data_IF_539592957171
#
_entry.id   IF_539592957171
#
_cell.length_a   1.000
_cell.length_b   1.000
_cell.length_c   1.000
_cell.angle_alpha   90.00
_cell.angle_beta   90.00
_cell.angle_gamma   90.00
#
_symmetry.space_group_name_H-M   'P 1'
#
loop_
_entity.id
_entity.type
_entity.pdbx_description
1 polymer ?
#
# COMPACT_ATOMS: atom_id res chain seq x y z
N UNK A 1 12.92 6.92 -9.07
CA UNK A 1 11.67 8.58 -9.51
C UNK A 1 10.48 8.71 -9.51
N UNK A 2 10.12 8.65 -8.33
CA UNK A 2 8.35 8.70 -9.40
C UNK A 2 7.72 10.08 -9.77
N UNK A 3 7.62 9.62 -11.53
CA UNK A 3 7.30 11.07 -11.92
C UNK A 3 5.48 11.22 -11.76
N UNK A 4 5.65 12.85 -11.75
CA UNK A 4 3.54 13.30 -11.67
C UNK A 4 2.58 12.18 -12.76
N UNK A 5 3.10 11.59 -14.09
CA UNK A 5 2.84 10.62 -14.53
C UNK A 5 2.66 9.32 -14.45
N UNK A 6 3.61 9.28 -13.74
CA UNK A 6 3.35 7.72 -12.33
C UNK A 6 2.44 7.90 -11.60
N UNK A 7 2.20 8.84 -10.44
CA UNK A 7 1.39 8.53 -9.48
C UNK A 7 0.09 8.95 -10.34
N UNK A 8 -0.28 9.56 -11.32
CA UNK A 8 -1.34 9.75 -12.09
C UNK A 8 -1.81 8.40 -12.42
N UNK A 9 -1.26 7.77 -13.09
CA UNK A 9 -1.29 5.99 -13.28
C UNK A 9 -1.79 5.25 -12.15
N UNK A 10 -1.14 5.54 -11.16
CA UNK A 10 -1.23 4.67 -9.65
C UNK A 10 -2.12 5.24 -9.59
N UNK A 11 -2.63 6.51 -9.40
CA UNK A 11 -4.25 7.28 -8.83
C UNK A 11 -5.36 6.06 -9.68
N UNK A 12 -4.94 5.95 -11.11
CA UNK A 12 -5.93 5.03 -12.06
C UNK A 12 -5.90 3.87 -11.81
N UNK A 13 -5.08 3.24 -11.69
CA UNK A 13 -5.27 1.93 -11.19
C UNK A 13 -5.52 1.45 -9.78
N UNK A 14 -5.70 2.55 -8.79
CA UNK A 14 -6.33 2.50 -7.83
C UNK A 14 -7.88 2.44 -7.33
N UNK A 15 -8.58 3.51 -8.54
CA UNK A 15 -9.42 3.57 -8.81
C UNK A 15 -10.11 2.36 -9.75
N UNK A 16 -9.79 2.01 -10.60
CA UNK A 16 -9.74 0.64 -11.34
C UNK A 16 -8.84 -0.27 -11.54
N UNK A 17 -9.18 -1.35 -11.60
CA UNK A 17 -8.28 -2.46 -12.16
C UNK A 17 -7.63 -2.38 -13.84
N UNK A 18 -6.39 -2.14 -13.69
CA UNK A 18 -5.65 -2.20 -15.35
C UNK A 18 -5.74 -3.33 -16.19
N UNK A 19 -6.05 -2.48 -17.58
CA UNK A 19 -6.11 -4.33 -18.69
C UNK A 19 -4.68 -4.68 -18.57
N UNK A 20 -4.82 -5.97 -18.74
CA UNK A 20 -3.63 -7.12 -18.44
C UNK A 20 -2.64 -6.77 -19.69
N UNK A 21 -3.22 -6.31 -20.82
CA UNK A 21 -1.99 -5.78 -21.67
C UNK A 21 -1.11 -4.20 -21.47
N UNK A 22 -1.67 -3.70 -20.49
CA UNK A 22 -0.69 -2.59 -20.47
C UNK A 22 0.19 -3.16 -18.74
N UNK A 23 0.34 -4.40 -18.28
CA UNK A 23 1.27 -4.62 -17.25
C UNK A 23 2.51 -4.66 -18.15
N UNK A 24 3.71 -4.48 -17.19
CA UNK A 24 4.43 -4.95 -17.57
C UNK A 24 5.23 -6.45 -17.54
N UNK A 25 5.80 -6.85 -18.32
CA UNK A 25 6.60 -8.32 -18.52
C UNK A 25 6.29 -8.98 -16.78
N UNK A 26 6.72 -8.16 -15.83
CA UNK A 26 6.57 -8.67 -14.49
C UNK A 26 6.25 -7.64 -13.36
N UNK A 27 5.59 -8.60 -12.54
CA UNK A 27 5.14 -7.50 -11.16
C UNK A 27 5.80 -8.17 -9.81
N UNK A 28 5.35 -7.49 -8.89
CA UNK A 28 6.18 -7.96 -7.60
C UNK A 28 5.05 -8.32 -6.75
N UNK A 29 4.52 -9.67 -6.34
CA UNK A 29 3.52 -10.10 -5.37
C UNK A 29 3.84 -9.96 -3.98
N UNK A 30 3.34 -9.63 -2.79
CA UNK A 30 2.97 -9.61 -2.04
C UNK A 30 1.71 -10.70 -1.60
N UNK A 31 2.21 -11.74 -0.70
CA UNK A 31 0.96 -12.55 -0.33
C UNK A 31 0.48 -12.51 1.15
N UNK A 32 -0.77 -11.85 1.04
CA UNK A 32 -1.65 -11.70 2.56
C UNK A 32 -2.48 -12.29 2.85
N UNK A 33 -1.93 -13.11 4.39
CA UNK A 33 -2.83 -13.48 4.61
C UNK A 33 -4.29 -12.91 5.78
N UNK A 34 -5.11 -13.31 5.87
CA UNK A 34 -6.34 -12.49 5.83
C UNK A 34 -7.28 -12.92 7.27
N UNK A 35 -7.88 -12.13 8.15
CA UNK A 35 -8.87 -13.01 9.03
C UNK A 35 -10.10 -12.84 8.56
N UNK A 36 -10.15 -12.49 7.28
CA UNK A 36 -11.57 -12.60 6.71
C UNK A 36 -11.93 -12.42 5.56
N UNK A 37 -12.47 -11.27 5.05
CA UNK A 37 -12.59 -11.00 3.36
C UNK A 37 -11.79 -10.34 2.81
N UNK A 38 -11.34 -10.62 1.74
CA UNK A 38 -10.54 -9.80 0.97
C UNK A 38 -10.90 -8.25 0.41
N UNK A 39 -12.08 -8.71 0.01
CA UNK A 39 -12.44 -7.04 -0.74
C UNK A 39 -12.66 -5.81 0.37
N UNK A 40 -12.84 -6.54 1.61
CA UNK A 40 -13.06 -5.57 2.58
C UNK A 40 -11.84 -4.86 3.41
N UNK A 41 -11.00 -5.73 3.06
CA UNK A 41 -9.11 -5.51 3.10
C UNK A 41 -8.85 -5.04 1.97
N UNK A 42 -8.46 -5.05 0.64
CA UNK A 42 -8.73 -4.14 -0.58
C UNK A 42 -8.95 -3.03 -0.13
N UNK A 43 -10.57 -3.08 0.24
CA UNK A 43 -11.26 -1.19 0.01
C UNK A 43 -10.74 -0.71 1.04
N UNK A 44 -9.81 -0.88 2.15
CA UNK A 44 -9.31 -0.03 3.04
C UNK A 44 -7.46 0.04 2.91
N UNK A 45 -7.52 -0.80 1.90
CA UNK A 45 -6.04 -0.40 1.37
C UNK A 45 -5.85 0.59 0.56
N UNK A 46 -7.03 0.30 -0.80
CA UNK A 46 -7.12 1.31 -1.73
C UNK A 46 -7.00 2.58 -1.33
N UNK A 47 -8.14 2.98 0.15
CA UNK A 47 -8.70 3.96 0.20
C UNK A 47 -7.10 4.39 0.84
N UNK A 48 -6.36 4.18 1.46
CA UNK A 48 -4.94 4.74 1.97
C UNK A 48 -4.25 4.82 0.98
N UNK A 49 -4.13 3.97 0.42
CA UNK A 49 -3.19 4.62 -0.84
C UNK A 49 -3.62 5.39 -2.07
N UNK A 50 -5.15 5.31 -2.04
CA UNK A 50 -5.53 7.02 -3.02
C UNK A 50 -5.10 8.08 -2.46
N UNK A 51 -5.42 8.19 -1.20
CA UNK A 51 -5.43 9.85 -0.13
C UNK A 51 -4.01 9.61 -0.71
N UNK A 52 -2.58 8.74 -0.55
CA UNK A 52 -1.39 9.04 -0.06
C UNK A 52 -0.88 8.96 -1.86
N UNK A 53 -1.02 8.67 -2.65
CA UNK A 53 -0.66 9.06 -3.99
C UNK A 53 -1.54 10.40 -4.58
N UNK A 54 -2.55 10.66 -4.55
CA UNK A 54 -3.45 11.80 -4.53
C UNK A 54 -2.43 13.16 -3.89
N UNK A 55 -1.93 12.73 -2.69
CA UNK A 55 -0.92 13.95 -2.30
C UNK A 55 0.15 14.12 -2.73
N UNK A 56 0.97 12.99 -3.06
CA UNK A 56 2.17 13.03 -3.78
C UNK A 56 1.94 13.56 -5.22
N UNK A 57 0.76 13.92 -6.15
CA UNK A 57 0.57 14.59 -7.31
C UNK A 57 0.05 15.70 -6.83
N UNK A 58 -0.20 15.79 -5.78
CA UNK A 58 -1.15 17.74 -5.80
C UNK A 58 0.08 18.55 -5.13
N UNK A 59 0.58 17.43 -4.16
CA UNK A 59 1.23 19.04 -3.19
C UNK A 59 3.10 18.93 -3.05
N UNK A 60 3.44 20.48 -2.86
CA UNK A 60 4.69 20.60 -2.52
C UNK A 60 5.28 20.50 -1.35
N UNK A 61 6.49 19.24 -1.18
CA UNK A 61 6.58 18.49 0.05
C UNK A 61 7.92 19.59 0.54
N UNK A 62 8.50 20.32 0.02
CA UNK A 62 9.51 21.63 0.32
C UNK A 62 8.79 22.54 0.94
N UNK A 63 7.68 23.01 0.22
CA UNK A 63 7.37 24.16 1.02
C UNK A 63 6.02 23.90 2.25
N UNK A 64 6.06 22.84 2.90
CA UNK A 64 5.20 22.57 3.77
C UNK A 64 5.39 21.67 4.92
N UNK A 65 5.60 22.99 6.29
CA UNK A 65 6.51 21.78 7.31
C UNK A 65 5.27 20.84 8.02
N UNK A 66 4.08 20.81 7.43
CA UNK A 66 3.21 19.31 7.81
C UNK A 66 2.16 19.30 6.63
N UNK A 67 2.39 17.93 6.13
CA UNK A 67 1.35 17.12 4.75
C UNK A 67 -0.37 17.19 5.48
N UNK A 68 -1.22 17.78 4.33
CA UNK A 68 -2.42 17.52 4.28
C UNK A 68 -2.68 16.13 4.83
N UNK A 69 -3.77 16.01 5.53
CA UNK A 69 -4.17 14.90 5.98
C UNK A 69 -5.96 14.55 5.59
N UNK A 70 -6.57 15.84 5.25
CA UNK A 70 -7.76 15.53 4.84
C UNK A 70 -8.72 14.52 4.12
N UNK A 71 -7.87 13.93 3.02
CA UNK A 71 -8.00 12.70 2.36
C UNK A 71 -8.19 11.17 3.08
N UNK A 72 -7.53 11.22 4.44
CA UNK A 72 -6.77 10.43 4.73
C UNK A 72 -8.00 9.36 5.77
N UNK A 73 -7.88 8.35 5.57
CA UNK A 73 -9.49 7.55 6.81
C UNK A 73 -8.81 7.59 8.11
N UNK A 74 -9.42 8.30 8.75
CA UNK A 74 -9.40 8.75 10.03
C UNK A 74 -8.76 7.60 10.81
N UNK A 75 -9.07 6.13 10.78
CA UNK A 75 -8.62 5.04 10.98
C UNK A 75 -7.22 4.97 10.95
N UNK A 76 -6.64 5.26 10.12
CA UNK A 76 -4.87 5.13 9.55
C UNK A 76 -4.47 5.95 10.10
N UNK A 77 -5.08 6.90 10.08
CA UNK A 77 -4.48 8.51 11.16
C UNK A 77 -4.41 8.21 12.14
N UNK A 78 -5.65 7.67 12.92
CA UNK A 78 -5.29 7.01 14.22
C UNK A 78 -4.10 6.18 14.68
N UNK A 79 -4.03 4.95 13.87
CA UNK A 79 -3.45 3.76 13.45
C UNK A 79 -1.98 4.60 13.90
N UNK A 80 -1.49 5.35 13.14
CA UNK A 80 -0.29 6.01 13.10
C UNK A 80 -0.02 7.03 15.09
N UNK A 81 -1.35 7.45 14.99
CA UNK A 81 -1.10 8.43 16.69
C UNK A 81 -0.21 7.14 17.45
N UNK A 82 0.59 8.13 18.51
CA UNK A 82 0.94 7.19 19.41
C UNK A 82 -0.03 6.72 20.53
N UNK A 83 -1.25 7.32 20.90
CA UNK A 83 -1.99 6.91 21.69
C UNK A 83 -3.29 6.05 21.54
N UNK A 84 -3.51 5.62 20.12
CA UNK A 84 -4.21 4.60 19.62
C UNK A 84 -5.74 4.97 20.11
N UNK A 85 -6.09 5.88 20.64
CA UNK A 85 -7.66 6.25 21.03
C UNK A 85 -8.63 5.71 19.74
N UNK A 86 -9.65 5.39 19.45
CA UNK A 86 -10.67 5.27 18.42
C UNK A 86 -9.97 3.95 17.13
N UNK A 87 -8.38 3.67 17.02
CA UNK A 87 -7.82 2.57 16.72
C UNK A 87 -9.12 1.08 16.37
N UNK A 88 -9.71 1.04 15.52
CA UNK A 88 -10.49 -0.44 15.33
C UNK A 88 -9.40 -1.20 15.21
N UNK A 89 -10.14 -2.35 15.45
CA UNK A 89 -9.36 -3.58 16.16
C UNK A 89 -8.30 -4.41 15.11
N UNK A 90 -9.13 -4.51 13.46
CA UNK A 90 -8.20 -4.69 12.42
C UNK A 90 -7.12 -3.70 12.26
N UNK A 91 -7.09 -2.37 12.92
CA UNK A 91 -5.92 -1.47 12.63
C UNK A 91 -4.82 -2.25 14.00
N UNK A 92 -5.13 -2.12 14.59
CA UNK A 92 -4.53 -2.24 16.24
C UNK A 92 -4.07 -3.70 16.14
N UNK A 93 -4.66 -4.64 15.57
CA UNK A 93 -3.83 -5.95 15.46
C UNK A 93 -2.82 -5.81 14.76
N UNK A 94 -3.06 -5.11 13.32
CA UNK A 94 -1.74 -4.86 12.29
C UNK A 94 -0.95 -4.38 12.60
N UNK A 95 -0.98 -3.46 13.13
CA UNK A 95 0.20 -2.40 14.13
C UNK A 95 1.29 -3.42 14.94
N UNK A 96 0.08 -4.36 15.87
CA UNK A 96 0.99 -5.00 16.48
C UNK A 96 1.79 -6.13 15.41
N UNK A 97 1.14 -6.70 14.86
CA UNK A 97 1.73 -8.07 14.09
C UNK A 97 3.12 -7.40 12.76
N UNK A 98 2.90 -5.90 12.86
CA UNK A 98 3.78 -5.47 11.88
C UNK A 98 4.95 -5.44 12.53
N UNK A 99 4.84 -4.95 13.72
CA UNK A 99 5.95 -4.71 14.72
C UNK A 99 6.56 -6.17 15.04
N UNK A 100 5.70 -6.76 15.17
CA UNK A 100 6.31 -8.30 15.55
C UNK A 100 7.25 -8.98 14.49
N UNK A 101 6.62 -8.63 13.01
CA UNK A 101 7.25 -9.01 11.72
C UNK A 101 8.65 -8.24 11.31
N UNK A 102 8.58 -6.94 12.11
CA UNK A 102 9.82 -6.57 11.05
C UNK A 102 10.26 -5.47 12.41
N UNK A 103 10.09 -5.58 13.57
CA UNK A 103 11.42 -5.31 15.10
C UNK A 103 10.98 -3.94 15.04
N UNK A 104 10.22 -3.04 13.83
CA UNK A 104 10.06 -1.45 13.60
C UNK A 104 9.66 -0.96 14.61
N UNK A 105 9.39 0.29 14.74
CA UNK A 105 8.51 1.00 15.61
C UNK A 105 7.27 1.15 14.36
N UNK A 106 6.16 2.00 14.68
CA UNK A 106 4.82 2.31 14.58
C UNK A 106 5.19 3.55 13.48
N UNK A 107 4.46 3.77 12.29
CA UNK A 107 4.94 4.69 11.45
C UNK A 107 3.86 5.68 11.92
N UNK A 108 4.56 7.32 12.30
CA UNK A 108 3.81 8.36 12.22
C UNK A 108 3.67 8.71 11.17
N UNK A 109 2.05 9.12 10.87
CA UNK A 109 1.25 9.75 9.28
C UNK A 109 2.74 10.43 8.79
N UNK A 110 3.11 11.38 8.99
CA UNK A 110 3.33 12.67 8.46
C UNK A 110 5.01 11.51 7.77
N UNK A 111 5.65 10.82 8.82
CA UNK A 111 6.64 10.48 8.07
C UNK A 111 6.33 9.38 6.69
N UNK A 112 5.02 8.57 6.81
CA UNK A 112 4.71 7.85 6.08
C UNK A 112 3.68 8.55 4.80
N UNK A 113 3.60 9.40 5.20
CA UNK A 113 2.96 10.42 3.80
C UNK A 113 4.46 11.06 2.86
N UNK A 114 5.29 11.45 3.62
CA UNK A 114 6.77 11.66 3.24
C UNK A 114 7.43 10.79 2.35
N UNK A 115 6.67 9.67 1.94
CA UNK A 115 7.07 8.52 0.99
C UNK A 115 6.64 8.26 -0.40
N UNK A 116 5.48 9.32 -0.11
CA UNK A 116 4.99 9.60 -1.61
C UNK A 116 5.08 10.94 -2.31
N UNK A 117 6.14 11.66 -1.12
CA UNK A 117 6.94 12.68 -2.53
C UNK A 117 7.81 11.76 -3.24
N UNK A 118 7.64 12.48 -4.47
CA UNK A 118 7.97 12.08 -5.88
C UNK A 118 9.79 12.18 -6.10
N UNK A 119 10.12 13.30 -5.15
CA UNK A 119 11.38 13.15 -5.09
C UNK A 119 12.09 12.22 -4.28
N UNK A 120 11.77 11.85 -3.35
CA UNK A 120 12.03 10.98 -2.16
C UNK A 120 12.00 9.46 -2.82
N UNK A 121 13.01 8.98 -3.18
CA UNK A 121 14.03 7.67 -4.05
C UNK A 121 13.55 6.68 -2.64
N UNK A 122 13.07 6.66 -1.79
CA UNK A 122 12.83 5.52 -0.63
C UNK A 122 12.00 4.53 -0.94
N UNK A 123 10.96 5.22 -1.84
CA UNK A 123 9.92 3.86 -2.42
C UNK A 123 9.62 3.55 -3.48
N UNK A 124 10.13 2.29 -3.30
CA UNK A 124 10.87 1.32 -4.82
C UNK A 124 9.74 0.66 -5.12
N UNK A 125 8.81 0.97 -5.58
CA UNK A 125 7.43 0.36 -5.89
C UNK A 125 6.23 1.28 -6.46
N UNK A 126 5.67 1.02 -7.67
CA UNK A 126 4.20 1.63 -7.66
C UNK A 126 3.21 0.73 -8.03
N UNK A 127 2.17 1.12 -7.20
CA UNK A 127 0.95 0.04 -6.92
C UNK A 127 0.61 -0.26 -8.33
N UNK A 128 -0.13 -1.42 -8.33
CA UNK A 128 -0.41 -2.17 -9.79
C UNK A 128 -2.15 -2.98 -9.09
N UNK A 129 -2.21 -3.32 -8.40
CA UNK A 129 -3.40 -4.30 -8.22
C UNK A 129 -3.32 -4.82 -6.56
N UNK A 130 -4.94 -5.01 -6.51
CA UNK A 130 -5.13 -6.41 -5.23
C UNK A 130 -5.99 -7.05 -5.67
N UNK A 131 -6.03 -8.23 -5.19
CA UNK A 131 -6.57 -9.46 -5.94
C UNK A 131 -6.97 -10.56 -5.26
N UNK A 132 -7.68 -11.58 -5.28
CA UNK A 132 -8.18 -12.32 -4.57
C UNK A 132 -7.83 -13.83 -4.84
N UNK A 133 -6.56 -14.25 -4.55
CA UNK A 133 -5.88 -16.00 -4.19
C UNK A 133 -6.63 -16.55 -3.31
N UNK A 134 -7.68 -16.63 -2.78
CA UNK A 134 -7.96 -17.36 -1.78
C UNK A 134 -9.57 -16.90 -0.85
N UNK A 135 -9.95 -18.09 -0.65
CA UNK A 135 -11.13 -16.99 1.09
C UNK A 135 -10.57 -16.50 1.81
N UNK A 136 -9.60 -16.40 1.96
CA UNK A 136 -9.04 -15.88 3.44
C UNK A 136 -7.63 -15.15 3.24
N UNK A 137 -7.12 -15.00 1.71
CA UNK A 137 -5.82 -14.37 0.81
C UNK A 137 -6.10 -13.54 -0.17
N UNK A 138 -5.25 -12.78 -0.59
CA UNK A 138 -5.61 -11.74 -1.21
C UNK A 138 -3.79 -11.45 -2.06
N UNK A 139 -3.50 -10.72 -2.86
CA UNK A 139 -2.39 -10.43 -3.11
C UNK A 139 -2.04 -9.10 -3.82
N UNK A 140 -1.15 -8.63 -3.22
CA UNK A 140 -0.56 -7.08 -3.38
C UNK A 140 -0.03 -7.03 -4.68
N UNK A 141 0.09 -6.53 -5.41
CA UNK A 141 1.28 -6.48 -6.79
C UNK A 141 1.09 -5.02 -6.91
N UNK A 142 2.59 -4.66 -7.46
CA UNK A 142 3.29 -3.77 -7.35
C UNK A 142 3.89 -3.64 -8.62
N UNK A 143 4.72 -2.93 -9.36
CA UNK A 143 6.01 -2.71 -10.07
C UNK A 143 7.14 -2.38 -9.19
N UNK A 144 8.01 -3.26 -9.32
CA UNK A 144 9.37 -3.03 -8.81
C UNK A 144 10.06 -3.03 -9.70
N UNK A 145 9.90 -2.61 -10.65
CA UNK A 145 11.35 -2.49 -11.94
C UNK A 145 11.57 -3.72 -12.36
N UNK A 146 11.01 -5.13 -11.91
CA UNK A 146 11.81 -6.66 -12.11
C UNK A 146 12.81 -6.70 -11.03
N UNK A 147 13.22 -5.65 -9.62
CA UNK A 147 13.20 -6.12 -9.10
C UNK A 147 13.14 -6.67 -7.69
N UNK A 148 13.35 -7.41 -7.01
CA UNK A 148 13.17 -8.43 -5.75
C UNK A 148 13.34 -8.21 -4.53
N UNK A 149 14.14 -6.55 -4.73
CA UNK A 149 14.17 -6.09 -3.26
C UNK A 149 14.60 -4.42 -3.31
N UNK A 150 13.56 -3.62 -3.04
CA UNK A 150 13.20 -2.42 -2.90
C UNK A 150 12.27 -2.20 -1.50
N UNK A 151 12.64 -0.63 -1.48
CA UNK A 151 12.34 -0.12 -0.23
C UNK A 151 10.97 -0.32 0.01
N UNK A 152 10.05 -0.84 0.90
CA UNK A 152 8.94 -1.26 0.71
C UNK A 152 8.04 -1.14 2.01
N UNK A 153 8.73 -0.55 3.07
CA UNK A 153 8.17 -0.83 4.15
C UNK A 153 6.57 0.20 4.77
N UNK A 154 6.62 1.22 4.07
CA UNK A 154 5.35 1.59 4.07
C UNK A 154 4.16 1.12 3.38
N UNK A 155 4.69 0.42 2.87
CA UNK A 155 3.21 -0.45 1.54
C UNK A 155 3.17 -1.61 2.97
N UNK A 156 4.03 -2.37 3.66
CA UNK A 156 3.90 -3.29 4.53
C UNK A 156 3.17 -2.75 5.44
N UNK A 157 3.14 -1.39 6.04
CA UNK A 157 2.66 -0.76 7.37
C UNK A 157 1.45 -0.92 6.81
N UNK A 158 0.96 -0.06 5.50
CA UNK A 158 -0.34 0.27 5.25
C UNK A 158 -0.70 -1.33 5.17
N UNK A 159 -0.48 -2.32 4.56
CA UNK A 159 -0.80 -3.63 4.59
C UNK A 159 -1.56 -4.17 5.98
N UNK A 160 -0.48 -4.21 6.68
CA UNK A 160 -0.42 -4.81 8.00
C UNK A 160 -2.09 -4.35 8.95
N UNK A 161 -1.77 -2.82 8.94
CA UNK A 161 -2.69 -1.59 9.33
C UNK A 161 -4.31 -1.39 8.70
N UNK A 162 -4.33 -2.00 7.47
CA UNK A 162 -5.33 -2.62 6.48
C UNK A 162 -6.56 -4.15 7.01
N UNK A 163 -5.55 -4.61 7.68
CA UNK A 163 -5.59 -5.75 8.71
C UNK A 163 -5.59 -6.88 7.94
N UNK A 164 -4.23 -7.17 7.40
CA UNK A 164 -3.72 -8.59 7.21
C UNK A 164 -3.03 -8.98 8.56
N UNK A 165 -3.10 -10.19 8.64
CA UNK A 165 -1.95 -10.54 9.27
C UNK A 165 -0.93 -11.28 9.45
N UNK A 166 -0.43 -11.75 7.61
CA UNK A 166 0.92 -11.64 7.39
C UNK A 166 1.20 -11.07 5.71
N UNK A 167 2.10 -10.93 6.05
CA UNK A 167 2.53 -10.26 4.49
C UNK A 167 3.68 -10.82 4.14
N UNK A 168 3.86 -12.00 2.73
CA UNK A 168 4.90 -12.21 2.42
C UNK A 168 5.11 -11.65 1.43
N UNK A 169 6.76 -11.96 0.83
CA UNK A 169 6.89 -11.02 -0.70
C UNK A 169 8.16 -9.94 -0.22
N UNK A 170 8.10 -8.91 -1.18
CA UNK A 170 8.02 -9.54 -2.63
C UNK A 170 8.75 -10.53 -3.40
N UNK A 171 7.55 -10.99 -4.30
CA UNK A 171 8.74 -12.10 -4.93
C UNK A 171 7.95 -11.82 -6.28
N UNK A 172 9.32 -11.64 -7.57
CA UNK A 172 9.02 -11.56 -8.66
C UNK A 172 7.84 -12.48 -9.33
N UNK A 173 7.00 -11.89 -9.95
CA UNK A 173 5.97 -13.10 -10.81
C UNK A 173 5.75 -12.80 -12.33
N UNK A 174 5.15 -13.00 -12.91
CA UNK A 174 5.28 -13.24 -14.56
C UNK A 174 4.08 -12.34 -14.62
N UNK A 175 3.20 -10.99 -15.21
CA UNK A 175 1.97 -10.72 -15.31
C UNK A 175 1.06 -11.42 -15.65
N UNK A 176 1.15 -12.43 -16.29
CA UNK A 176 -0.35 -13.60 -16.46
C UNK A 176 -0.71 -13.64 -15.34
N UNK A 177 0.04 -14.28 -14.28
CA UNK A 177 -0.15 -14.88 -13.24
C UNK A 177 -1.34 -13.67 -12.53
N UNK A 178 -1.09 -12.47 -12.07
CA UNK A 178 -2.08 -11.22 -11.50
C UNK A 178 -3.28 -11.12 -12.85
N UNK A 179 -3.05 -11.69 -13.94
CA UNK A 179 -3.94 -11.35 -15.02
C UNK A 179 -5.43 -12.75 -14.67
N UNK A 180 -4.41 -13.61 -14.15
CA UNK A 180 -5.51 -14.56 -14.16
C UNK A 180 -5.93 -14.76 -12.91
N UNK A 181 -6.07 -14.11 -11.87
CA UNK A 181 -6.78 -13.84 -10.44
C UNK A 181 -7.74 -12.96 -10.77
N UNK A 182 -8.79 -13.16 -9.80
CA UNK A 182 -9.70 -12.28 -9.41
C UNK A 182 -9.78 -11.34 -8.86
N UNK A 183 -10.22 -9.58 -8.96
CA UNK A 183 -10.03 -8.96 -8.49
C UNK A 183 -10.58 -9.06 -7.05
N UNK A 184 -10.26 -8.69 -5.88
CA UNK A 184 -10.24 -8.30 -4.77
C UNK A 184 -11.63 -6.76 -4.46
#
# INVERSE_FOLDING_TARGET
MHSKESLEAEAERLRRRPAAESAPPVLCEFTVDLPGDPARYAGRLRSVLSAAVSLGAAADFEEEEELPTEGVPGWFAAVCSPGGEGVPDFARDGRGAYGAHTGSRPWSLQNWLCRFDPDDDSRGWQWWDVTQSGPSRAHIWVDGWGESFFGCRELRWAAYTAGALRVEGPTVRRSDAWAQETPA
#
